data_IF_011138492723
#
_entry.id   IF_011138492723
#
_cell.length_a   1.000
_cell.length_b   1.000
_cell.length_c   1.000
_cell.angle_alpha   90.00
_cell.angle_beta   90.00
_cell.angle_gamma   90.00
#
_symmetry.space_group_name_H-M   'P 1'
#
loop_
_entity.id
_entity.type
_entity.pdbx_description
1 polymer ?
#
# COMPACT_ATOMS: atom_id res chain seq x y z
N UNK A 1 -48.12 28.17 5.84
CA UNK A 1 -46.95 28.39 5.33
C UNK A 1 -46.04 26.87 6.39
N UNK A 2 -45.26 26.58 5.55
CA UNK A 2 -43.92 25.89 5.54
C UNK A 2 -43.78 24.93 6.87
N UNK A 3 -43.73 23.92 5.75
CA UNK A 3 -43.65 22.23 5.85
C UNK A 3 -42.60 21.66 5.21
N UNK A 4 -41.38 21.58 5.63
CA UNK A 4 -40.66 20.39 5.48
C UNK A 4 -39.76 20.28 4.12
N UNK A 5 -39.07 21.15 4.26
CA UNK A 5 -37.81 20.25 2.99
C UNK A 5 -36.38 20.43 3.84
N UNK A 6 -36.33 19.63 4.58
CA UNK A 6 -34.57 19.09 4.89
C UNK A 6 -34.48 17.74 4.34
N UNK A 7 -33.62 17.33 3.38
CA UNK A 7 -33.55 15.93 3.19
C UNK A 7 -33.06 16.11 1.53
N UNK A 8 -32.25 16.34 1.06
CA UNK A 8 -31.48 15.93 -0.01
C UNK A 8 -30.01 16.75 -0.64
N UNK A 9 -29.25 16.31 0.14
CA UNK A 9 -27.67 16.66 0.02
C UNK A 9 -26.66 15.71 0.80
N UNK A 10 -26.98 14.13 0.98
CA UNK A 10 -26.68 13.61 1.95
C UNK A 10 -26.39 12.16 0.77
N UNK A 11 -25.97 12.44 -0.68
CA UNK A 11 -25.65 11.29 -1.59
C UNK A 11 -24.63 11.80 -2.40
N UNK A 12 -24.16 12.29 -1.87
CA UNK A 12 -22.44 12.19 -3.34
C UNK A 12 -21.33 12.22 -2.45
N UNK A 13 -21.27 11.39 -1.56
CA UNK A 13 -19.39 10.73 -0.98
C UNK A 13 -19.71 9.24 -0.83
N UNK A 14 -19.87 8.76 -1.93
CA UNK A 14 -20.02 7.25 -1.90
C UNK A 14 -18.80 7.33 -3.96
N UNK A 15 -18.11 7.56 -4.19
CA UNK A 15 -17.51 7.58 -5.48
C UNK A 15 -16.27 7.33 -5.41
N UNK A 16 -15.63 6.46 -4.01
CA UNK A 16 -14.13 6.23 -3.80
C UNK A 16 -14.25 4.65 -3.55
N UNK A 17 -14.59 3.76 -4.93
CA UNK A 17 -14.09 2.43 -4.24
C UNK A 17 -14.67 1.90 -6.07
N UNK A 18 -12.93 1.84 -6.72
CA UNK A 18 -12.55 0.77 -6.93
C UNK A 18 -11.21 1.01 -7.44
N UNK A 19 -10.02 0.83 -6.52
CA UNK A 19 -9.14 0.28 -6.86
C UNK A 19 -9.24 -1.58 -5.58
N UNK A 20 -8.64 -2.00 -6.09
CA UNK A 20 -9.00 -3.82 -5.15
C UNK A 20 -7.48 -3.39 -4.58
N UNK A 21 -7.99 -1.94 -4.05
CA UNK A 21 -6.12 -2.11 -2.57
C UNK A 21 -5.96 -2.84 -1.57
N UNK A 22 -5.34 -4.07 -1.45
CA UNK A 22 -5.60 -5.13 -0.69
C UNK A 22 -5.72 -4.96 0.60
N UNK A 23 -6.78 -5.29 1.51
CA UNK A 23 -6.82 -4.44 3.13
C UNK A 23 -5.49 -4.74 3.77
N UNK A 24 -5.51 -3.37 4.43
CA UNK A 24 -4.36 -3.35 4.56
C UNK A 24 -4.21 -4.54 6.19
N UNK A 25 -3.21 -4.91 6.41
CA UNK A 25 -2.63 -6.05 7.11
C UNK A 25 -2.87 -5.34 9.00
N UNK A 26 -3.68 -6.20 9.40
CA UNK A 26 -3.72 -6.35 11.05
C UNK A 26 -2.59 -5.85 12.17
N UNK A 27 -2.40 -5.21 13.18
CA UNK A 27 -1.01 -5.37 13.49
C UNK A 27 -0.94 -7.01 14.16
N UNK A 28 -2.33 -7.36 14.55
CA UNK A 28 -1.26 -9.03 14.53
C UNK A 28 -0.72 -9.45 13.25
N UNK A 29 -1.47 -9.66 12.65
CA UNK A 29 -0.67 -10.24 11.07
C UNK A 29 0.84 -9.65 11.53
N UNK A 30 1.17 -8.00 11.50
CA UNK A 30 2.36 -8.01 10.87
C UNK A 30 3.33 -8.35 11.84
N UNK A 31 2.75 -8.51 13.66
CA UNK A 31 3.63 -8.87 14.30
C UNK A 31 3.91 -10.53 14.40
N UNK A 32 2.86 -11.02 14.04
CA UNK A 32 3.05 -12.75 13.24
C UNK A 32 4.46 -12.48 12.46
N UNK A 33 4.50 -12.08 11.67
CA UNK A 33 5.00 -12.75 10.06
C UNK A 33 6.58 -11.67 10.50
N UNK A 34 6.45 -10.84 11.84
CA UNK A 34 7.73 -9.87 11.90
C UNK A 34 8.71 -11.07 12.81
N UNK A 35 7.71 -11.84 13.77
CA UNK A 35 8.08 -13.16 14.63
C UNK A 35 8.61 -14.09 13.57
N UNK A 36 7.98 -14.48 13.08
CA UNK A 36 8.02 -15.61 11.86
C UNK A 36 9.53 -15.55 10.98
N UNK A 37 9.84 -14.38 10.48
CA UNK A 37 10.65 -13.75 9.45
C UNK A 37 11.95 -13.80 10.50
N UNK A 38 11.90 -13.50 11.69
CA UNK A 38 12.88 -13.04 12.57
C UNK A 38 13.73 -14.91 12.47
N UNK A 39 12.50 -15.60 13.29
CA UNK A 39 13.10 -17.11 13.86
C UNK A 39 13.76 -17.58 12.36
N UNK A 40 13.99 -17.37 11.06
CA UNK A 40 14.14 -17.80 9.91
C UNK A 40 15.72 -17.27 9.57
N UNK A 41 16.26 -15.92 10.49
CA UNK A 41 17.65 -15.57 10.54
C UNK A 41 17.26 -14.21 9.27
N UNK A 42 15.76 -14.24 9.12
CA UNK A 42 15.41 -12.77 8.07
C UNK A 42 15.53 -11.52 8.91
N UNK A 43 16.06 -10.17 7.99
CA UNK A 43 16.31 -9.26 8.43
C UNK A 43 14.59 -8.40 8.93
N UNK A 44 14.47 -7.96 9.70
CA UNK A 44 12.83 -7.50 9.99
C UNK A 44 12.94 -5.90 10.56
N UNK A 45 14.34 -5.43 10.50
CA UNK A 45 14.66 -4.08 10.98
C UNK A 45 14.74 -3.34 9.46
N UNK A 46 14.25 -2.72 8.93
CA UNK A 46 14.22 -2.12 7.66
C UNK A 46 14.53 -0.43 7.65
N UNK A 47 15.87 -0.51 6.81
CA UNK A 47 16.61 0.38 6.80
C UNK A 47 16.27 1.64 5.46
N UNK A 48 16.66 2.42 5.31
CA UNK A 48 16.43 3.60 4.45
C UNK A 48 15.03 4.20 4.16
N UNK A 49 14.38 4.05 3.12
CA UNK A 49 12.69 4.38 2.77
C UNK A 49 11.96 3.30 2.93
N UNK A 50 12.33 2.33 3.37
CA UNK A 50 11.78 0.88 3.47
C UNK A 50 10.78 0.91 4.72
N UNK A 51 10.08 -0.17 4.68
CA UNK A 51 9.18 -0.32 6.21
C UNK A 51 8.61 -1.56 6.25
N UNK A 52 8.33 -1.97 7.38
CA UNK A 52 7.99 -3.54 7.56
C UNK A 52 6.43 -3.84 7.39
N UNK A 53 6.15 -4.20 6.17
CA UNK A 53 4.53 -3.69 5.72
C UNK A 53 4.19 -4.27 4.81
N UNK A 54 2.67 -4.64 4.38
CA UNK A 54 2.23 -5.23 3.19
C UNK A 54 2.85 -4.33 2.04
N UNK A 55 3.12 -5.36 0.75
CA UNK A 55 3.69 -4.63 -0.78
C UNK A 55 2.79 -5.89 -1.74
N UNK A 56 2.32 -5.43 -2.51
CA UNK A 56 1.78 -6.21 -3.84
C UNK A 56 2.77 -6.20 -4.97
N UNK A 57 2.26 -6.81 -5.94
CA UNK A 57 3.29 -6.38 -7.46
C UNK A 57 2.53 -5.85 -7.57
N UNK A 58 1.05 -5.63 -7.43
CA UNK A 58 0.43 -3.81 -8.26
C UNK A 58 0.27 -2.69 -7.56
N UNK A 59 1.48 -2.83 -6.68
CA UNK A 59 1.84 -1.39 -6.07
C UNK A 59 2.51 -0.47 -6.78
N UNK A 60 2.18 0.60 -7.32
CA UNK A 60 2.71 1.57 -7.97
C UNK A 60 4.40 1.90 -7.83
N UNK A 61 5.13 1.67 -9.21
CA UNK A 61 6.25 1.61 -8.61
C UNK A 61 6.72 3.04 -10.15
N UNK A 62 7.90 3.38 -9.99
CA UNK A 62 8.37 4.21 -11.59
C UNK A 62 8.35 3.85 -12.72
N UNK A 63 8.87 2.71 -12.77
CA UNK A 63 8.80 1.84 -14.26
C UNK A 63 7.19 1.01 -14.46
N UNK A 64 6.21 1.14 -13.37
CA UNK A 64 4.91 0.48 -13.51
C UNK A 64 4.05 1.43 -12.75
N UNK A 65 2.86 1.34 -13.43
CA UNK A 65 1.15 1.34 -12.91
C UNK A 65 0.54 0.70 -13.28
N UNK A 66 -0.19 0.38 -12.23
CA UNK A 66 -0.79 -0.75 -12.11
C UNK A 66 -2.56 -0.65 -13.14
N UNK A 67 -3.17 -1.60 -14.15
CA UNK A 67 -4.19 -1.26 -14.20
C UNK A 67 -5.33 -1.63 -13.12
N UNK A 68 -7.04 -1.63 -12.91
CA UNK A 68 -7.55 -1.82 -12.52
C UNK A 68 -8.14 -3.54 -12.14
N UNK A 69 -7.20 -4.27 -13.03
CA UNK A 69 -7.53 -5.84 -13.06
C UNK A 69 -6.24 -5.95 -12.33
N UNK A 70 -5.38 -5.78 -11.31
CA UNK A 70 -3.83 -5.79 -11.39
C UNK A 70 -4.17 -6.90 -10.13
N UNK A 71 -4.34 -8.02 -10.64
CA UNK A 71 -4.33 -9.28 -9.74
C UNK A 71 -3.10 -9.86 -9.62
N UNK A 72 -2.49 -9.45 -8.15
CA UNK A 72 -1.47 -9.23 -7.91
C UNK A 72 -0.96 -10.33 -6.86
N UNK A 73 -0.10 -11.00 -6.14
CA UNK A 73 0.44 -11.96 -5.25
C UNK A 73 0.53 -10.61 -3.85
N UNK A 74 0.55 -10.71 -2.75
CA UNK A 74 0.21 -10.25 -1.69
C UNK A 74 1.26 -11.03 -0.42
N UNK A 75 2.48 -9.79 -0.32
CA UNK A 75 3.56 -10.31 0.58
C UNK A 75 3.83 -9.23 1.71
N UNK A 76 4.55 -9.33 2.78
CA UNK A 76 4.70 -8.65 4.33
C UNK A 76 5.77 -9.08 4.49
N UNK A 77 6.94 -7.92 4.58
CA UNK A 77 8.32 -7.74 4.85
C UNK A 77 9.01 -6.53 4.57
N UNK A 78 10.20 -6.21 4.48
CA UNK A 78 10.58 -4.99 4.41
C UNK A 78 10.77 -4.22 3.17
N UNK A 79 9.90 -5.04 2.27
CA UNK A 79 10.39 -4.77 0.88
C UNK A 79 9.27 -3.47 0.24
N UNK A 80 8.44 -3.18 1.53
CA UNK A 80 6.93 -1.94 1.30
C UNK A 80 8.39 -1.09 1.76
N UNK A 81 7.71 -0.18 1.04
CA UNK A 81 7.81 1.79 0.98
C UNK A 81 7.40 2.06 1.93
N UNK A 82 8.11 3.23 2.84
CA UNK A 82 7.43 4.09 3.87
C UNK A 82 6.34 4.89 2.92
N UNK A 83 5.39 5.66 3.58
CA UNK A 83 4.24 6.41 3.05
C UNK A 83 4.44 7.49 2.34
N UNK A 84 4.12 7.73 1.08
CA UNK A 84 4.74 8.79 0.23
C UNK A 84 5.89 8.34 -0.39
N UNK A 85 6.41 6.96 -0.91
CA UNK A 85 7.53 6.21 -1.24
C UNK A 85 7.03 5.31 -1.83
N UNK A 86 7.60 5.34 -3.55
CA UNK A 86 7.23 4.44 -4.30
C UNK A 86 8.45 3.38 -4.69
N UNK A 87 8.52 2.25 -5.21
CA UNK A 87 9.82 1.54 -5.37
C UNK A 87 10.16 1.99 -7.22
N UNK A 88 11.37 2.38 -7.60
CA UNK A 88 11.65 1.87 -8.36
C UNK A 88 11.21 1.26 -9.43
N UNK A 89 11.54 0.00 -8.98
CA UNK A 89 11.35 -1.49 -9.69
C UNK A 89 10.71 -2.68 -9.38
N UNK A 90 10.20 -3.35 -9.73
CA UNK A 90 9.98 -4.87 -9.32
C UNK A 90 11.01 -5.38 -8.17
N UNK A 91 12.37 -5.22 -8.18
CA UNK A 91 13.23 -5.64 -7.21
C UNK A 91 12.74 -4.97 -6.06
N UNK A 92 12.19 -3.69 -5.69
CA UNK A 92 12.30 -2.87 -4.82
C UNK A 92 12.92 -2.95 -3.71
N UNK A 93 14.78 -2.86 -4.13
CA UNK A 93 15.64 -2.18 -3.39
C UNK A 93 15.56 -1.01 -3.06
N UNK A 94 14.84 -0.08 -4.25
CA UNK A 94 15.38 1.30 -3.84
C UNK A 94 13.48 1.75 -3.27
N UNK A 95 13.44 2.68 -2.44
CA UNK A 95 12.31 3.79 -2.18
C UNK A 95 12.47 5.28 -2.45
N UNK A 96 11.84 5.35 -3.47
CA UNK A 96 12.08 7.21 -3.87
C UNK A 96 10.60 7.87 -3.99
N UNK A 97 10.76 8.81 -3.74
CA UNK A 97 9.53 10.18 -3.99
C UNK A 97 9.00 9.69 -5.49
N UNK A 98 7.54 9.64 -5.33
CA UNK A 98 7.56 9.85 -7.23
C UNK A 98 8.19 10.82 -7.79
N UNK A 99 8.82 12.05 -7.30
CA UNK A 99 9.30 13.54 -8.59
C UNK A 99 10.32 12.73 -8.38
N UNK A 100 11.09 12.11 -7.22
CA UNK A 100 12.82 11.54 -7.74
C UNK A 100 12.98 10.31 -8.39
N UNK A 101 11.53 9.37 -9.15
CA UNK A 101 12.08 8.54 -10.06
C UNK A 101 12.83 8.66 -11.39
N UNK A 102 13.95 7.78 -11.60
CA UNK A 102 14.77 8.47 -12.37
C UNK A 102 14.43 8.48 -14.07
N UNK A 103 14.92 8.88 -14.95
CA UNK A 103 13.87 9.25 -15.83
C UNK A 103 14.79 8.45 -17.11
#
# INVERSE_FOLDING_TARGET
MKAVLFLCVAALIVALATSEQFPPPSQKKLDFYKKFLKQRGENVDCTGNHTFYQYTDCDVRCDFKPTDSCGGASFIGCKSCKKGYIPVDDSRKQCVKPEDCPK
#
